data_IF_138161873627
#
_entry.id   IF_138161873627
#
_cell.length_a   1.000
_cell.length_b   1.000
_cell.length_c   1.000
_cell.angle_alpha   90.00
_cell.angle_beta   90.00
_cell.angle_gamma   90.00
#
_symmetry.space_group_name_H-M   'P 1'
#
loop_
_entity.id
_entity.type
_entity.pdbx_description
1 polymer ?
#
# COMPACT_ATOMS: atom_id res chain seq x y z
N UNK A 1 10.69 35.29 7.53
CA UNK A 1 11.13 34.50 6.89
C UNK A 1 10.38 33.09 6.54
N UNK A 2 10.23 32.05 7.65
CA UNK A 2 9.81 30.88 7.36
C UNK A 2 8.23 31.29 7.11
N UNK A 3 7.17 32.03 7.03
CA UNK A 3 6.28 31.54 6.73
C UNK A 3 5.90 32.24 5.16
N UNK A 4 6.54 32.83 5.06
CA UNK A 4 6.55 33.29 3.07
C UNK A 4 7.19 32.14 2.21
N UNK A 5 8.28 31.29 2.82
CA UNK A 5 8.44 30.26 2.50
C UNK A 5 7.43 29.25 1.86
N UNK A 6 6.35 29.03 3.00
CA UNK A 6 5.74 27.97 3.10
C UNK A 6 4.59 28.53 2.20
N UNK A 7 4.42 29.33 2.42
CA UNK A 7 3.26 30.42 1.18
C UNK A 7 3.61 30.11 -0.39
N UNK A 8 4.78 30.67 -0.48
CA UNK A 8 5.48 30.60 -1.52
C UNK A 8 5.46 28.64 -2.39
N UNK A 9 6.05 28.11 -1.11
CA UNK A 9 5.69 26.79 -1.41
C UNK A 9 4.50 25.60 -2.26
N UNK A 10 3.64 25.83 -1.40
CA UNK A 10 2.40 25.67 -1.42
C UNK A 10 1.12 26.19 -2.45
N UNK A 11 1.99 27.41 -3.13
CA UNK A 11 1.62 28.49 -4.56
C UNK A 11 2.25 27.16 -5.40
N UNK A 12 3.44 27.22 -4.94
CA UNK A 12 4.08 26.45 -6.61
C UNK A 12 3.56 24.77 -6.63
N UNK A 13 3.31 24.40 -5.47
CA UNK A 13 2.80 22.75 -5.47
C UNK A 13 1.49 22.65 -6.10
N UNK A 14 0.17 23.72 -5.55
CA UNK A 14 -1.31 24.24 -6.09
C UNK A 14 -0.92 24.21 -7.58
N UNK A 15 0.03 24.91 -8.47
CA UNK A 15 0.04 24.86 -9.97
C UNK A 15 0.68 23.59 -10.21
N UNK A 16 1.24 22.74 -9.72
CA UNK A 16 1.71 21.45 -9.89
C UNK A 16 0.50 20.75 -9.80
N UNK A 17 -0.34 20.95 -8.81
CA UNK A 17 -1.54 19.38 -8.96
C UNK A 17 -2.18 20.01 -9.51
N UNK A 18 -3.09 21.80 -9.73
CA UNK A 18 -3.72 21.74 -11.21
C UNK A 18 -2.91 21.17 -12.40
N UNK A 19 -1.43 21.45 -12.58
CA UNK A 19 -1.27 20.54 -13.99
C UNK A 19 -1.71 18.94 -13.74
N UNK A 20 -1.41 18.21 -12.75
CA UNK A 20 -1.38 16.81 -12.76
C UNK A 20 -3.20 16.77 -12.84
N UNK A 21 -4.07 17.28 -12.09
CA UNK A 21 -4.85 17.13 -12.53
C UNK A 21 -5.55 16.97 -13.65
N UNK A 22 -5.26 18.21 -14.53
CA UNK A 22 -5.35 18.38 -15.62
C UNK A 22 -5.21 17.04 -17.16
N UNK A 23 -3.70 16.97 -17.03
CA UNK A 23 -3.13 15.25 -17.29
C UNK A 23 -3.69 14.29 -16.71
N UNK A 24 -4.03 13.71 -15.67
CA UNK A 24 -4.84 12.52 -15.41
C UNK A 24 -6.54 12.73 -15.82
N UNK A 25 -6.96 13.81 -16.21
CA UNK A 25 -8.21 13.66 -16.87
C UNK A 25 -7.86 13.64 -18.25
N UNK A 26 -7.16 14.19 -18.94
CA UNK A 26 -6.53 13.98 -20.20
C UNK A 26 -6.38 12.58 -20.59
N UNK A 27 -5.88 11.67 -19.58
CA UNK A 27 -5.27 10.39 -19.75
C UNK A 27 -6.81 9.88 -19.52
N UNK A 28 -7.24 9.94 -18.53
CA UNK A 28 -9.09 9.48 -18.22
C UNK A 28 -10.12 9.34 -19.46
N UNK A 29 -9.68 10.41 -20.30
CA UNK A 29 -10.93 10.62 -21.84
C UNK A 29 -9.43 9.87 -23.06
N UNK A 30 -8.50 9.87 -22.43
CA UNK A 30 -8.05 8.94 -23.51
C UNK A 30 -8.04 7.49 -23.49
N UNK A 31 -8.46 7.46 -22.44
CA UNK A 31 -8.85 5.60 -21.86
C UNK A 31 -10.26 5.28 -22.47
N UNK A 32 -11.05 6.07 -22.58
CA UNK A 32 -12.20 6.13 -22.59
C UNK A 32 -12.66 6.02 -24.47
N UNK A 33 -11.95 7.23 -25.09
CA UNK A 33 -12.03 7.58 -26.58
C UNK A 33 -10.75 5.58 -27.14
N UNK A 34 -10.24 5.17 -26.50
CA UNK A 34 -9.54 4.14 -27.16
C UNK A 34 -10.12 3.18 -26.38
N UNK A 35 -11.28 2.90 -25.69
CA UNK A 35 -12.21 1.84 -25.81
C UNK A 35 -13.32 1.96 -26.58
N UNK A 36 -13.71 2.83 -26.96
CA UNK A 36 -14.75 3.02 -28.17
C UNK A 36 -13.98 2.75 -29.12
N UNK A 37 -12.83 3.72 -29.69
CA UNK A 37 -12.49 2.80 -31.12
C UNK A 37 -12.04 2.09 -31.05
N UNK A 38 -11.37 1.29 -29.75
CA UNK A 38 -10.57 -0.15 -30.43
C UNK A 38 -11.82 -1.30 -30.34
N UNK A 39 -13.51 -1.25 -30.24
CA UNK A 39 -13.94 -2.01 -30.21
C UNK A 39 -14.36 -1.54 -31.64
N UNK A 40 -14.10 -0.63 -32.22
CA UNK A 40 -14.64 -0.56 -34.02
C UNK A 40 -13.45 -0.61 -34.61
N UNK A 41 -12.18 -0.75 -34.11
CA UNK A 41 -10.83 -1.33 -34.96
C UNK A 41 -11.04 -2.98 -35.15
N UNK A 42 -11.45 -3.44 -33.58
CA UNK A 42 -11.62 -4.63 -33.36
C UNK A 42 -13.12 -5.56 -33.92
N UNK A 43 -13.99 -4.60 -34.27
CA UNK A 43 -14.90 -5.16 -35.29
C UNK A 43 -14.38 -5.17 -37.08
N UNK A 44 -13.94 -4.31 -37.30
CA UNK A 44 -13.65 -3.97 -38.68
C UNK A 44 -12.41 -5.28 -38.59
N UNK A 45 -11.58 -5.11 -38.11
CA UNK A 45 -10.31 -6.13 -38.33
C UNK A 45 -10.57 -7.92 -38.47
N UNK A 46 -12.26 -7.92 -37.45
CA UNK A 46 -12.74 -9.77 -37.86
C UNK A 46 -13.52 -9.26 -38.85
N UNK A 47 -14.26 -8.64 -39.78
CA UNK A 47 -14.66 -8.69 -40.80
C UNK A 47 -13.39 -8.66 -42.05
N UNK A 48 -12.29 -8.50 -42.28
CA UNK A 48 -10.98 -8.49 -43.38
C UNK A 48 -10.46 -10.48 -42.64
N UNK A 49 -10.33 -10.94 -41.21
CA UNK A 49 -10.46 -12.09 -40.82
C UNK A 49 -10.48 -12.33 -39.59
N UNK A 50 -10.30 -13.42 -38.77
CA UNK A 50 -10.16 -13.78 -37.90
C UNK A 50 -9.11 -13.89 -37.24
N UNK A 51 -7.71 -13.80 -37.65
CA UNK A 51 -5.89 -13.66 -37.70
C UNK A 51 -5.85 -12.20 -37.10
N UNK A 52 -6.18 -11.05 -38.38
CA UNK A 52 -6.27 -9.92 -37.63
C UNK A 52 -7.20 -9.33 -36.89
N UNK A 53 -8.42 -9.39 -36.28
CA UNK A 53 -8.96 -9.45 -35.17
C UNK A 53 -8.42 -10.02 -34.06
N UNK A 54 -7.76 -11.17 -34.05
CA UNK A 54 -6.89 -11.34 -32.83
C UNK A 54 -5.72 -10.18 -32.48
N UNK A 55 -5.07 -9.49 -33.63
CA UNK A 55 -3.70 -8.64 -33.77
C UNK A 55 -4.26 -7.41 -33.42
N UNK A 56 -5.37 -7.26 -33.82
CA UNK A 56 -6.29 -6.03 -33.14
C UNK A 56 -6.46 -5.52 -31.85
N UNK A 57 -7.08 -7.00 -31.01
CA UNK A 57 -7.54 -7.35 -30.14
C UNK A 57 -5.81 -7.30 -28.91
N UNK A 58 -5.17 -7.66 -29.05
CA UNK A 58 -3.62 -7.52 -28.31
C UNK A 58 -3.32 -6.06 -28.20
N UNK A 59 -3.48 -5.28 -29.78
CA UNK A 59 -2.70 -4.49 -29.99
C UNK A 59 -3.60 -3.52 -29.34
N UNK A 60 -4.73 -2.94 -29.05
CA UNK A 60 -5.42 -2.54 -28.36
C UNK A 60 -5.50 -2.41 -26.79
N UNK A 61 -5.45 -4.19 -26.55
CA UNK A 61 -4.99 -4.48 -24.61
C UNK A 61 -3.72 -3.76 -24.69
N UNK A 62 -2.74 -3.93 -25.43
CA UNK A 62 -1.18 -3.48 -24.86
C UNK A 62 -1.19 -1.53 -24.87
N UNK A 63 -2.09 -1.19 -25.75
CA UNK A 63 -2.09 0.59 -25.75
C UNK A 63 -2.72 0.82 -24.58
N UNK A 64 -4.02 0.48 -24.44
CA UNK A 64 -4.62 0.68 -23.07
C UNK A 64 -4.08 0.07 -21.82
N UNK A 65 -2.98 -0.56 -21.39
CA UNK A 65 -2.53 -1.24 -20.42
C UNK A 65 -1.59 0.07 -19.96
N UNK A 66 -0.83 0.27 -21.34
CA UNK A 66 0.48 1.65 -21.47
C UNK A 66 -0.14 3.18 -21.03
N UNK A 67 -1.36 3.07 -21.37
CA UNK A 67 -2.20 4.34 -20.51
C UNK A 67 -2.87 4.46 -19.13
N UNK A 68 -3.21 3.36 -18.94
CA UNK A 68 -3.39 2.58 -17.71
C UNK A 68 -1.87 2.86 -16.60
N UNK A 69 -1.32 2.70 -17.09
CA UNK A 69 0.50 2.61 -16.05
C UNK A 69 1.02 4.28 -16.49
N UNK A 70 0.95 4.72 -17.13
CA UNK A 70 1.06 5.97 -17.10
C UNK A 70 -0.05 6.78 -16.48
N UNK A 71 -1.33 7.04 -16.34
CA UNK A 71 -2.63 7.21 -15.73
C UNK A 71 -1.97 7.19 -14.29
N UNK A 72 -2.21 6.00 -13.47
CA UNK A 72 -1.44 5.69 -11.94
C UNK A 72 -0.15 6.30 -12.00
N UNK A 73 0.81 6.43 -12.61
CA UNK A 73 1.78 7.20 -12.26
C UNK A 73 1.53 8.70 -11.94
N UNK A 74 0.60 9.36 -12.89
CA UNK A 74 0.40 10.41 -12.94
C UNK A 74 -0.21 10.86 -11.33
N UNK A 75 -1.73 10.26 -10.85
CA UNK A 75 -2.60 9.82 -9.99
C UNK A 75 -1.56 9.74 -8.80
N UNK A 76 -0.36 9.23 -8.70
CA UNK A 76 0.80 9.08 -7.39
C UNK A 76 1.19 10.30 -7.09
N UNK A 77 1.86 11.05 -8.17
CA UNK A 77 2.41 12.29 -8.10
C UNK A 77 1.38 13.11 -7.62
N UNK A 78 0.34 13.00 -8.29
CA UNK A 78 -0.72 14.19 -7.80
C UNK A 78 -1.77 13.64 -6.53
N UNK A 79 -1.16 12.64 -5.62
CA UNK A 79 -1.65 12.01 -4.29
C UNK A 79 -0.39 12.92 -3.51
N UNK A 80 1.06 12.34 -4.30
CA UNK A 80 2.16 12.73 -3.37
C UNK A 80 2.12 14.13 -2.76
N UNK A 81 1.93 15.31 -4.24
CA UNK A 81 1.58 16.32 -4.17
C UNK A 81 0.40 17.12 -3.63
N UNK A 82 -0.61 16.56 -3.23
CA UNK A 82 -1.82 16.56 -2.41
C UNK A 82 -1.11 16.70 -1.05
N UNK A 83 -0.62 15.34 -1.03
CA UNK A 83 -0.07 15.14 1.23
C UNK A 83 1.12 16.16 1.10
N UNK A 84 2.02 16.54 0.50
CA UNK A 84 2.67 17.77 0.56
C UNK A 84 2.00 18.75 0.97
N UNK A 85 1.08 19.52 0.12
CA UNK A 85 0.43 20.66 0.51
C UNK A 85 0.06 20.35 1.97
N UNK A 86 -0.51 19.12 2.28
CA UNK A 86 -1.35 19.21 3.61
C UNK A 86 -0.40 19.26 4.77
N UNK A 87 0.93 18.96 4.62
CA UNK A 87 2.47 19.09 5.47
C UNK A 87 2.37 20.53 5.64
N UNK A 88 2.64 21.33 4.69
CA UNK A 88 2.92 22.62 4.46
C UNK A 88 2.04 23.84 5.04
N UNK A 89 0.99 22.80 4.93
CA UNK A 89 -0.75 24.13 5.46
C UNK A 89 -0.28 23.75 7.06
N UNK A 90 -0.09 22.47 7.83
CA UNK A 90 -0.06 22.23 8.74
C UNK A 90 0.88 23.43 9.50
N UNK A 91 1.96 22.83 8.88
CA UNK A 91 2.99 24.18 9.38
C UNK A 91 2.74 25.69 9.40
N UNK A 92 1.23 26.04 8.59
CA UNK A 92 1.27 27.09 8.56
C UNK A 92 0.01 27.52 9.54
N UNK A 93 -0.66 26.57 10.01
CA UNK A 93 -2.13 26.65 10.64
C UNK A 93 -1.71 25.90 12.21
N UNK A 94 -0.28 25.30 11.97
CA UNK A 94 -0.06 24.57 13.38
C UNK A 94 -0.83 25.65 14.56
N UNK A 95 -0.30 26.92 15.04
CA UNK A 95 -0.80 27.78 15.86
C UNK A 95 -2.60 28.14 16.09
N UNK A 96 -3.02 27.99 15.18
CA UNK A 96 -4.54 28.40 15.09
C UNK A 96 -5.42 27.45 14.95
N UNK A 97 -5.36 26.54 14.03
CA UNK A 97 -5.86 25.33 13.94
C UNK A 97 -5.18 24.09 15.15
N UNK A 98 -4.60 23.73 15.36
CA UNK A 98 -3.64 22.33 15.88
C UNK A 98 -3.01 21.63 14.91
N UNK A 99 -2.76 20.43 15.39
CA UNK A 99 -2.01 19.33 14.70
C UNK A 99 -2.87 18.30 13.77
N UNK A 100 -2.13 18.38 12.70
CA UNK A 100 -3.01 17.62 11.92
C UNK A 100 -2.34 16.07 12.84
N UNK A 101 -1.60 16.07 13.18
CA UNK A 101 -0.34 14.63 13.73
C UNK A 101 -1.00 14.07 14.57
N UNK A 102 -1.79 14.41 15.43
CA UNK A 102 -2.51 14.40 16.69
C UNK A 102 -2.05 14.98 17.64
N UNK A 103 -2.70 15.06 19.07
CA UNK A 103 -2.59 16.37 20.15
C UNK A 103 -1.70 15.44 20.85
N UNK A 104 -1.69 13.79 21.38
CA UNK A 104 -1.23 13.56 22.39
C UNK A 104 -1.92 13.00 23.56
N UNK A 105 -3.71 13.33 23.04
CA UNK A 105 -5.14 13.29 24.40
C UNK A 105 -4.85 11.89 25.07
N UNK A 106 -4.45 10.47 24.02
CA UNK A 106 -4.48 9.43 24.26
C UNK A 106 -3.37 8.92 25.49
N UNK A 107 -1.91 9.30 25.53
CA UNK A 107 -0.96 9.57 26.53
C UNK A 107 -1.32 10.37 27.66
N UNK A 108 -2.03 10.88 28.05
CA UNK A 108 -2.37 11.99 29.00
C UNK A 108 -2.21 10.80 30.31
N UNK A 109 -1.82 10.77 31.25
CA UNK A 109 -1.48 10.22 32.39
C UNK A 109 -1.71 11.38 33.98
N UNK A 110 -2.23 11.18 34.36
CA UNK A 110 -3.19 11.84 35.85
C UNK A 110 -1.72 11.43 36.71
N UNK A 111 -1.54 10.60 36.72
CA UNK A 111 -0.47 10.15 37.97
C UNK A 111 0.72 10.24 37.71
N UNK A 112 1.15 10.76 36.26
CA UNK A 112 2.91 10.83 36.32
C UNK A 112 2.62 12.16 36.52
N UNK A 113 4.48 12.54 37.40
CA UNK A 113 5.26 13.37 37.93
C UNK A 113 5.12 14.67 37.17
N UNK A 114 5.06 15.20 36.05
CA UNK A 114 5.00 16.09 35.53
C UNK A 114 4.24 16.74 34.14
N UNK A 115 3.77 15.29 33.89
CA UNK A 115 3.20 15.40 32.67
C UNK A 115 1.88 16.31 32.72
N UNK A 116 0.78 16.40 33.06
CA UNK A 116 -0.11 17.68 33.61
C UNK A 116 0.73 18.80 33.72
N UNK A 117 1.19 19.33 34.99
CA UNK A 117 2.24 20.55 34.97
C UNK A 117 2.80 20.95 34.07
N UNK A 118 3.40 20.25 33.13
CA UNK A 118 4.12 20.97 31.93
C UNK A 118 3.21 20.81 30.70
N UNK A 119 2.15 20.78 30.62
CA UNK A 119 0.88 20.48 29.64
C UNK A 119 1.78 19.73 28.37
N UNK A 120 2.38 18.62 28.80
CA UNK A 120 2.94 17.59 27.81
C UNK A 120 2.02 17.19 26.48
N UNK A 121 0.64 16.43 27.17
CA UNK A 121 0.25 16.04 26.26
C UNK A 121 -1.23 16.93 25.97
N UNK A 122 -2.11 16.66 24.83
CA UNK A 122 -3.65 17.25 24.72
C UNK A 122 -3.25 18.42 23.51
N UNK A 123 -4.42 19.40 23.36
CA UNK A 123 -4.90 20.48 23.04
C UNK A 123 -3.71 21.33 23.30
N UNK A 124 -3.00 22.04 22.31
CA UNK A 124 -2.39 22.75 22.93
C UNK A 124 -0.54 22.78 23.31
N UNK A 125 -0.86 21.34 23.95
CA UNK A 125 0.22 20.88 24.45
C UNK A 125 1.94 20.91 23.76
N UNK A 126 2.99 20.47 24.03
CA UNK A 126 4.23 20.24 24.23
C UNK A 126 3.90 19.24 22.97
N UNK A 127 3.47 17.95 23.28
CA UNK A 127 3.44 16.87 22.25
C UNK A 127 2.79 17.09 21.07
N UNK A 128 1.37 17.87 21.24
CA UNK A 128 1.08 19.01 19.72
C UNK A 128 1.56 19.92 18.91
N UNK A 129 2.67 20.31 19.83
CA UNK A 129 3.42 21.49 19.28
C UNK A 129 4.70 20.63 18.01
N UNK A 130 5.39 19.28 18.76
CA UNK A 130 6.48 18.52 18.12
C UNK A 130 6.25 17.27 17.34
N UNK A 131 5.04 16.86 17.41
CA UNK A 131 4.26 16.05 17.13
C UNK A 131 4.48 16.08 15.26
N UNK A 132 5.31 14.60 14.77
CA UNK A 132 5.38 15.47 13.01
C UNK A 132 5.34 13.59 12.74
N UNK A 133 5.12 12.86 13.69
CA UNK A 133 5.21 11.30 13.67
C UNK A 133 3.86 10.56 12.74
N UNK A 134 4.46 9.87 11.82
CA UNK A 134 3.68 9.62 10.36
C UNK A 134 2.96 7.93 10.73
N UNK A 135 3.74 6.99 11.81
CA UNK A 135 3.73 6.10 12.19
C UNK A 135 2.64 5.90 13.92
N UNK A 136 2.54 4.65 14.03
CA UNK A 136 2.17 4.52 15.56
C UNK A 136 3.04 4.23 16.23
N UNK A 137 4.01 3.64 15.70
CA UNK A 137 5.21 3.30 16.42
C UNK A 137 6.47 4.32 16.42
N UNK A 138 6.20 5.19 16.11
CA UNK A 138 6.84 6.89 16.11
C UNK A 138 6.28 7.89 16.86
N UNK A 139 4.65 7.71 17.36
CA UNK A 139 4.08 8.55 17.82
C UNK A 139 4.15 7.79 19.32
N UNK A 140 4.14 6.94 19.61
CA UNK A 140 4.37 6.20 20.49
C UNK A 140 5.58 6.04 21.48
N UNK A 141 6.79 5.82 20.62
CA UNK A 141 8.13 6.09 20.96
C UNK A 141 8.56 7.29 21.63
N UNK A 142 8.01 8.83 20.83
CA UNK A 142 7.63 10.09 21.12
C UNK A 142 7.08 10.36 22.08
N UNK A 143 6.11 9.56 22.41
CA UNK A 143 5.40 9.76 23.90
C UNK A 143 6.06 9.41 24.98
N UNK A 144 6.46 8.14 25.07
CA UNK A 144 7.26 7.68 25.83
C UNK A 144 8.51 8.26 26.18
N UNK A 145 9.32 9.11 25.11
CA UNK A 145 10.38 9.94 25.22
C UNK A 145 10.16 11.47 26.29
N UNK A 146 8.99 11.43 26.04
CA UNK A 146 8.25 12.92 26.82
C UNK A 146 8.17 12.51 28.24
N UNK A 147 7.51 11.10 28.33
CA UNK A 147 7.33 10.69 29.81
C UNK A 147 8.47 10.17 30.84
N UNK A 148 9.69 9.79 29.97
CA UNK A 148 10.61 8.85 30.23
C UNK A 148 11.88 9.66 29.76
N UNK A 149 12.12 10.63 30.11
CA UNK A 149 13.71 11.68 29.22
C UNK A 149 14.62 10.88 29.61
N UNK A 150 15.25 10.74 28.52
CA UNK A 150 16.69 10.38 28.52
C UNK A 150 18.05 11.24 29.32
N UNK A 151 18.68 10.58 30.45
CA UNK A 151 19.60 10.73 31.34
C UNK A 151 20.83 10.29 31.20
N UNK A 152 21.28 9.89 29.88
CA UNK A 152 22.57 9.38 29.26
C UNK A 152 22.92 10.36 28.00
N UNK A 153 24.29 11.34 28.58
CA UNK A 153 24.70 12.22 27.85
C UNK A 153 25.43 12.04 26.48
N UNK A 154 25.61 10.49 26.42
CA UNK A 154 25.89 9.73 25.03
C UNK A 154 25.26 10.12 24.15
N UNK A 155 24.23 8.98 24.67
CA UNK A 155 23.36 9.06 23.80
C UNK A 155 22.08 10.20 23.53
N UNK A 156 22.32 11.59 24.10
CA UNK A 156 21.78 12.52 23.86
C UNK A 156 22.45 13.47 22.61
N UNK A 157 23.65 13.56 23.09
CA UNK A 157 24.77 13.54 21.96
C UNK A 157 24.67 13.56 20.41
N UNK A 158 24.45 12.09 20.61
CA UNK A 158 24.19 10.81 19.43
C UNK A 158 22.89 11.24 18.57
N UNK A 159 21.85 11.50 19.21
CA UNK A 159 20.66 12.19 19.10
C UNK A 159 20.66 13.39 18.46
N UNK A 160 21.39 14.36 18.94
CA UNK A 160 21.22 15.62 18.35
C UNK A 160 22.05 15.43 17.21
N UNK A 161 23.59 15.18 17.04
CA UNK A 161 23.77 14.47 16.00
C UNK A 161 22.58 13.80 14.40
N UNK A 162 22.25 12.85 14.80
CA UNK A 162 21.47 11.94 13.74
C UNK A 162 20.04 13.49 13.49
N UNK A 163 19.79 14.25 14.54
CA UNK A 163 19.10 15.19 14.24
C UNK A 163 19.30 16.37 12.96
N UNK A 164 20.77 16.56 13.43
CA UNK A 164 21.80 17.68 12.68
C UNK A 164 21.78 17.15 11.34
N UNK A 165 22.19 15.80 11.14
CA UNK A 165 22.12 15.09 10.18
C UNK A 165 21.08 14.89 8.74
N UNK A 166 19.74 14.27 9.60
CA UNK A 166 18.69 14.50 9.08
C UNK A 166 18.17 16.00 8.54
N UNK A 167 18.51 17.01 9.30
CA UNK A 167 17.98 18.02 9.17
C UNK A 167 18.52 18.63 7.77
N UNK A 168 19.57 18.33 7.21
CA UNK A 168 20.47 18.63 6.20
C UNK A 168 20.33 18.17 4.69
N UNK A 169 20.06 16.89 5.29
CA UNK A 169 19.37 15.95 3.82
C UNK A 169 18.00 16.27 3.39
N UNK A 170 18.58 17.13 2.06
CA UNK A 170 17.02 17.89 1.35
C UNK A 170 16.22 16.93 0.59
N UNK A 171 14.80 17.30 1.03
CA UNK A 171 13.55 16.20 0.19
C UNK A 171 13.41 15.18 1.28
N UNK A 172 14.04 14.37 2.03
CA UNK A 172 14.25 13.18 2.33
C UNK A 172 12.49 13.39 3.80
N UNK A 173 12.61 14.42 4.54
CA UNK A 173 11.13 14.85 5.29
C UNK A 173 10.17 14.76 4.41
N UNK A 174 10.25 15.70 3.63
CA UNK A 174 9.03 15.90 2.38
C UNK A 174 8.61 14.51 1.96
N UNK A 175 9.46 13.51 1.16
CA UNK A 175 9.54 12.15 1.03
C UNK A 175 8.78 11.33 1.96
N UNK A 176 9.14 11.53 3.26
CA UNK A 176 8.82 10.68 4.12
C UNK A 176 7.53 11.10 4.81
N UNK A 177 7.35 12.41 5.24
CA UNK A 177 6.00 12.80 5.43
C UNK A 177 4.92 12.76 4.17
N UNK A 178 4.96 12.80 3.23
CA UNK A 178 3.83 12.76 2.00
C UNK A 178 3.49 11.39 2.02
N UNK A 179 4.40 10.57 2.68
CA UNK A 179 4.17 8.91 2.51
C UNK A 179 3.46 8.88 3.39
N UNK A 180 3.50 9.34 4.73
CA UNK A 180 3.24 8.99 5.77
C UNK A 180 1.24 9.70 5.81
N UNK A 181 1.37 10.11 5.15
CA UNK A 181 -0.35 10.78 4.80
C UNK A 181 -1.47 9.98 3.61
N UNK A 182 -0.81 8.62 3.09
CA UNK A 182 -1.11 7.86 2.03
C UNK A 182 -2.55 7.38 2.66
N UNK A 183 -2.05 7.08 4.08
CA UNK A 183 -3.25 6.19 5.22
C UNK A 183 -3.86 7.36 5.66
N UNK A 184 -5.37 7.38 6.03
CA UNK A 184 -5.75 8.38 7.20
C UNK A 184 -5.53 7.55 8.43
N UNK A 185 -5.25 9.06 9.45
CA UNK A 185 -5.20 8.47 10.59
C UNK A 185 -6.80 8.51 11.25
N UNK A 186 -7.14 7.41 10.81
CA UNK A 186 -8.83 6.79 11.00
C UNK A 186 -8.56 5.63 12.13
N UNK A 187 -9.26 5.60 13.16
CA UNK A 187 -9.09 4.97 14.74
C UNK A 187 -9.05 3.29 14.45
N UNK A 188 -9.55 3.03 12.99
CA UNK A 188 -9.58 1.53 12.67
C UNK A 188 -8.34 1.15 11.83
N UNK A 189 -7.33 2.13 11.56
CA UNK A 189 -6.09 2.00 11.19
C UNK A 189 -4.79 2.26 11.96
N UNK A 190 -5.17 2.27 13.62
CA UNK A 190 -4.32 2.39 14.60
C UNK A 190 -4.19 1.11 15.50
N UNK A 191 -5.18 0.00 14.53
CA UNK A 191 -5.07 -1.56 14.91
C UNK A 191 -3.58 -2.00 14.65
N UNK A 192 -2.43 -2.06 15.54
CA UNK A 192 -1.43 -2.47 15.06
C UNK A 192 -1.53 -3.38 13.98
N UNK A 193 -0.41 -3.66 13.34
CA UNK A 193 -0.34 -4.35 12.08
C UNK A 193 -0.11 -5.99 12.66
N UNK A 194 0.95 -5.86 13.75
CA UNK A 194 0.85 -7.18 14.58
C UNK A 194 -0.13 -7.57 14.93
N UNK A 195 -1.29 -7.14 16.14
CA UNK A 195 -2.54 -7.22 16.61
C UNK A 195 -3.76 -8.06 15.42
N UNK A 196 -3.14 -7.35 14.31
CA UNK A 196 -3.99 -7.71 13.18
C UNK A 196 -3.77 -8.81 12.86
N UNK A 197 -2.48 -9.10 12.34
CA UNK A 197 -1.79 -10.56 12.20
C UNK A 197 -2.19 -11.45 12.93
N UNK A 198 -1.64 -11.39 14.27
CA UNK A 198 -2.05 -12.01 15.13
C UNK A 198 -3.60 -12.86 15.26
N UNK A 199 -4.42 -12.14 15.47
CA UNK A 199 -5.91 -12.67 15.32
C UNK A 199 -6.45 -12.86 14.08
N UNK A 200 -5.31 -13.31 12.64
CA UNK A 200 -6.16 -13.74 11.89
C UNK A 200 -6.45 -14.96 11.74
N UNK A 201 -7.55 -15.55 11.75
CA UNK A 201 -7.77 -16.79 11.54
C UNK A 201 -7.89 -17.64 10.20
N UNK A 202 -6.19 -18.20 9.87
CA UNK A 202 -5.75 -18.80 8.68
C UNK A 202 -7.05 -20.16 8.64
N UNK A 203 -6.97 -20.47 7.41
CA UNK A 203 -8.30 -21.31 6.75
C UNK A 203 -7.64 -21.82 5.14
N UNK A 204 -6.83 -21.12 4.79
CA UNK A 204 -6.61 -21.78 2.96
C UNK A 204 -4.94 -22.72 3.46
N UNK A 205 -4.18 -21.63 3.94
CA UNK A 205 -2.94 -23.12 4.66
C UNK A 205 -3.22 -23.70 5.11
N UNK A 206 -4.11 -24.21 6.03
CA UNK A 206 -4.38 -25.16 6.64
C UNK A 206 -4.74 -26.81 5.64
N UNK A 207 -5.53 -25.94 4.57
CA UNK A 207 -5.82 -27.38 3.92
C UNK A 207 -5.07 -27.19 2.29
N UNK A 208 -3.73 -27.89 2.64
CA UNK A 208 -2.60 -28.23 1.70
C UNK A 208 -3.17 -28.87 0.29
N UNK A 209 -3.99 -30.20 0.96
CA UNK A 209 -4.33 -30.43 -0.21
C UNK A 209 -5.40 -29.72 -1.55
N UNK A 210 -5.70 -28.42 -0.99
CA UNK A 210 -6.65 -27.86 -1.54
C UNK A 210 -5.67 -27.07 -3.03
N UNK A 211 -4.57 -26.86 -3.12
CA UNK A 211 -3.33 -26.32 -3.76
C UNK A 211 -3.40 -27.34 -5.23
N UNK A 212 -2.96 -28.49 -4.97
CA UNK A 212 -2.74 -29.19 -5.82
C UNK A 212 -4.46 -29.93 -6.43
N UNK A 213 -5.01 -29.76 -6.11
CA UNK A 213 -6.54 -29.82 -6.53
C UNK A 213 -7.28 -28.89 -7.39
N UNK A 214 -6.99 -27.77 -7.05
CA UNK A 214 -6.96 -26.72 -8.27
C UNK A 214 -6.38 -26.56 -9.18
N UNK A 215 -4.95 -26.82 -9.20
CA UNK A 215 -4.25 -27.15 -10.37
C UNK A 215 -4.79 -28.43 -11.08
N UNK A 216 -5.19 -29.40 -10.85
CA UNK A 216 -5.80 -30.31 -11.76
C UNK A 216 -6.94 -30.31 -12.51
N UNK A 217 -7.92 -29.62 -11.99
CA UNK A 217 -9.03 -28.66 -12.41
C UNK A 217 -8.87 -27.63 -13.10
N UNK A 218 -7.83 -26.49 -13.32
CA UNK A 218 -7.51 -25.60 -14.25
C UNK A 218 -6.93 -26.26 -15.44
N UNK A 219 -5.69 -27.46 -15.03
CA UNK A 219 -5.00 -28.01 -15.99
C UNK A 219 -6.20 -29.05 -17.01
N UNK A 220 -6.87 -29.53 -16.18
CA UNK A 220 -8.07 -29.92 -17.15
C UNK A 220 -8.93 -29.44 -17.79
N UNK A 221 -8.90 -28.33 -17.12
CA UNK A 221 -10.08 -27.22 -18.27
C UNK A 221 -9.35 -26.74 -19.56
N UNK A 222 -7.89 -26.37 -18.94
CA UNK A 222 -6.84 -25.79 -20.39
C UNK A 222 -7.09 -27.28 -21.75
N UNK A 223 -6.58 -28.23 -21.09
CA UNK A 223 -6.67 -29.55 -22.03
C UNK A 223 -7.78 -30.22 -22.72
N UNK A 224 -9.13 -29.86 -22.21
CA UNK A 224 -10.26 -30.71 -22.63
C UNK A 224 -10.57 -28.93 -23.66
N UNK A 225 -10.28 -28.16 -23.42
CA UNK A 225 -10.45 -27.00 -24.26
C UNK A 225 -9.60 -27.05 -25.74
N UNK A 226 -8.00 -27.10 -25.37
CA UNK A 226 -7.47 -27.73 -26.62
C UNK A 226 -7.44 -29.01 -27.41
N UNK A 227 -8.44 -30.12 -26.58
CA UNK A 227 -8.70 -30.89 -27.61
C UNK A 227 -10.00 -30.65 -28.03
N UNK A 228 -10.99 -29.80 -27.63
CA UNK A 228 -12.39 -29.25 -28.05
C UNK A 228 -11.36 -28.74 -29.50
N UNK A 229 -10.67 -28.22 -30.10
CA UNK A 229 -9.97 -28.06 -31.52
C UNK A 229 -10.52 -29.46 -32.22
N UNK A 230 -10.06 -30.52 -32.28
CA UNK A 230 -9.87 -31.52 -32.92
C UNK A 230 -11.22 -32.16 -32.54
N UNK A 231 -11.78 -32.61 -31.62
CA UNK A 231 -13.07 -32.72 -31.04
C UNK A 231 -13.92 -32.36 -30.17
N UNK A 232 -15.18 -32.06 -31.20
CA UNK A 232 -16.29 -30.92 -30.55
C UNK A 232 -16.81 -31.71 -29.28
N UNK A 233 -16.71 -33.11 -29.13
CA UNK A 233 -16.93 -33.95 -27.89
C UNK A 233 -16.11 -33.44 -26.66
N UNK A 234 -15.38 -32.91 -26.89
CA UNK A 234 -14.28 -32.36 -25.34
C UNK A 234 -15.08 -30.75 -24.93
N UNK A 235 -15.63 -30.34 -25.76
CA UNK A 235 -16.25 -28.67 -25.25
C UNK A 235 -17.56 -29.18 -24.68
N UNK A 236 -18.27 -30.91 -24.56
CA UNK A 236 -19.42 -31.04 -23.75
C UNK A 236 -18.35 -31.53 -22.01
N UNK A 237 -17.45 -32.07 -22.28
CA UNK A 237 -16.64 -31.87 -20.72
C UNK A 237 -16.23 -30.78 -20.44
N UNK A 238 -16.05 -29.77 -21.00
CA UNK A 238 -15.75 -29.08 -20.89
C UNK A 238 -16.61 -28.06 -20.04
N UNK A 239 -17.82 -28.03 -20.62
CA UNK A 239 -18.82 -27.86 -19.66
C UNK A 239 -19.13 -28.22 -18.19
N UNK A 240 -18.95 -29.53 -18.59
CA UNK A 240 -19.00 -29.78 -17.15
C UNK A 240 -18.21 -29.06 -16.29
N UNK A 241 -17.05 -29.70 -16.66
CA UNK A 241 -15.97 -29.29 -15.88
C UNK A 241 -15.80 -27.83 -15.18
N UNK A 242 -16.16 -26.89 -16.05
CA UNK A 242 -16.71 -25.01 -15.68
C UNK A 242 -17.71 -25.30 -14.47
N UNK A 243 -18.72 -26.22 -14.59
CA UNK A 243 -19.54 -26.38 -13.78
C UNK A 243 -19.05 -26.53 -12.37
N UNK A 244 -18.40 -27.49 -12.64
CA UNK A 244 -17.18 -28.14 -11.37
C UNK A 244 -16.75 -26.87 -10.54
N UNK A 245 -15.92 -25.94 -11.33
CA UNK A 245 -14.87 -24.89 -11.34
C UNK A 245 -15.76 -23.99 -10.12
N UNK A 246 -17.23 -24.02 -11.19
CA UNK A 246 -17.81 -22.91 -10.18
C UNK A 246 -18.47 -22.71 -8.99
N UNK A 247 -18.40 -24.39 -8.80
CA UNK A 247 -18.88 -24.88 -7.57
C UNK A 247 -18.10 -24.87 -6.55
N UNK A 248 -16.91 -25.39 -6.80
CA UNK A 248 -15.72 -25.41 -6.32
C UNK A 248 -15.37 -23.97 -5.35
N UNK A 249 -15.31 -23.13 -6.89
CA UNK A 249 -15.19 -21.21 -6.18
C UNK A 249 -16.57 -20.79 -5.03
N UNK A 250 -17.30 -21.25 -5.71
CA UNK A 250 -18.52 -20.58 -4.61
C UNK A 250 -18.60 -21.26 -3.32
N UNK A 251 -18.12 -22.41 -2.93
CA UNK A 251 -17.72 -22.95 -1.86
C UNK A 251 -16.90 -22.30 -0.65
N UNK A 252 -15.60 -21.79 -1.80
CA UNK A 252 -14.43 -20.89 -0.84
C UNK A 252 -14.98 -18.65 -0.93
N UNK A 253 -15.97 -18.53 -1.96
CA UNK A 253 -16.37 -17.16 -1.81
C UNK A 253 -16.37 -16.54 -0.69
N UNK A 254 -16.80 -17.18 0.81
CA UNK A 254 -17.25 -16.49 1.98
C UNK A 254 -16.02 -16.71 2.33
N UNK A 255 -14.98 -17.35 2.31
CA UNK A 255 -13.84 -17.24 2.71
C UNK A 255 -12.69 -16.65 2.29
N UNK A 256 -12.76 -16.23 1.15
CA UNK A 256 -12.47 -15.19 -0.01
C UNK A 256 -12.74 -13.65 0.86
N UNK A 257 -14.02 -13.47 0.41
CA UNK A 257 -14.83 -12.40 0.97
C UNK A 257 -14.46 -11.60 2.34
N UNK A 258 -14.05 -12.84 3.37
CA UNK A 258 -13.30 -12.96 4.57
C UNK A 258 -12.15 -12.16 4.72
N UNK A 259 -11.20 -12.51 3.60
CA UNK A 259 -9.84 -12.32 3.84
C UNK A 259 -9.69 -10.68 3.28
N UNK A 260 -10.24 -11.15 2.14
CA UNK A 260 -10.12 -9.69 1.60
C UNK A 260 -11.10 -8.16 2.35
N UNK A 261 -12.04 -8.51 2.82
CA UNK A 261 -12.32 -7.69 3.67
C UNK A 261 -11.49 -7.48 5.03
N UNK A 262 -10.91 -8.25 5.17
CA UNK A 262 -10.24 -7.86 6.30
C UNK A 262 -8.34 -7.42 5.54
N UNK A 263 -8.43 -7.59 4.91
CA UNK A 263 -6.88 -7.33 4.25
C UNK A 263 -6.34 -5.63 2.68
N UNK A 264 -7.96 -5.36 2.35
CA UNK A 264 -8.76 -3.95 1.99
C UNK A 264 -8.19 -3.13 2.85
N UNK A 265 -8.53 -3.12 3.98
CA UNK A 265 -8.45 -2.39 5.15
C UNK A 265 -7.34 -1.44 5.11
N UNK A 266 -6.27 -2.52 5.27
CA UNK A 266 -4.52 -2.35 5.50
C UNK A 266 -3.98 -2.13 4.15
N UNK A 267 -4.23 -2.07 2.62
CA UNK A 267 -3.85 -1.71 1.71
C UNK A 267 -2.55 -0.76 1.62
N UNK A 268 -3.36 0.44 2.01
CA UNK A 268 -2.68 2.00 2.12
C UNK A 268 -1.38 1.71 3.48
N UNK A 269 -1.75 0.91 4.65
CA UNK A 269 -1.08 0.59 5.34
C UNK A 269 0.37 0.26 5.08
N UNK A 270 -0.03 -1.02 4.44
CA UNK A 270 0.71 -1.88 4.14
C UNK A 270 2.11 -0.74 2.92
N UNK A 271 1.29 -0.57 1.95
CA UNK A 271 1.64 0.60 0.77
C UNK A 271 2.66 2.00 1.50
N UNK A 272 2.25 2.27 2.64
CA UNK A 272 2.75 3.30 3.43
C UNK A 272 4.29 3.06 3.90
N UNK A 273 3.97 1.94 4.36
CA UNK A 273 5.82 1.39 4.88
C UNK A 273 6.25 1.27 4.26
N UNK A 274 5.68 0.21 3.26
CA UNK A 274 6.65 0.25 2.09
C UNK A 274 7.58 1.06 1.26
N UNK A 275 6.59 2.42 1.32
CA UNK A 275 7.36 3.54 0.70
C UNK A 275 8.21 4.41 2.13
N UNK A 276 8.03 4.21 2.95
CA UNK A 276 8.99 4.65 4.23
C UNK A 276 10.18 3.95 4.53
N UNK A 277 9.96 2.65 4.20
CA UNK A 277 11.13 1.47 3.90
C UNK A 277 12.08 1.85 2.98
N UNK A 278 11.34 2.05 1.44
CA UNK A 278 11.66 2.54 0.36
C UNK A 278 12.93 3.68 0.58
N UNK A 279 12.28 4.95 0.84
CA UNK A 279 13.13 6.09 1.15
C UNK A 279 14.01 5.62 2.16
N UNK A 280 13.92 5.03 3.61
CA UNK A 280 14.76 5.42 4.49
C UNK A 280 16.06 4.07 3.57
N UNK A 281 15.96 3.13 2.83
CA UNK A 281 17.03 2.41 2.28
C UNK A 281 17.34 3.00 1.21
N UNK A 282 17.15 4.37 0.49
CA UNK A 282 17.61 4.51 -0.28
C UNK A 282 18.68 5.74 -0.15
N UNK A 283 18.44 5.90 0.93
CA UNK A 283 19.22 7.59 1.04
C UNK A 283 20.67 6.92 1.89
N UNK A 284 21.64 7.96 1.69
CA UNK A 284 22.76 7.49 1.90
C UNK A 284 23.02 8.27 3.50
N UNK A 285 23.10 7.63 4.96
CA UNK A 285 23.45 8.19 6.44
C UNK A 285 24.96 7.84 6.82
N UNK A 286 25.06 9.07 7.31
CA UNK A 286 26.49 9.03 7.92
C UNK A 286 26.76 8.34 9.11
N UNK A 287 25.69 8.66 10.19
CA UNK A 287 25.61 8.50 11.74
C UNK A 287 25.43 6.68 11.65
N UNK A 288 26.27 6.30 12.82
CA UNK A 288 26.75 4.67 12.85
C UNK A 288 24.98 3.86 13.18
N UNK A 289 24.43 4.63 13.95
CA UNK A 289 23.08 4.21 14.60
C UNK A 289 22.04 4.26 13.49
N UNK A 290 22.44 5.15 12.68
CA UNK A 290 21.03 5.03 11.42
C UNK A 290 21.55 3.98 10.33
N UNK A 291 23.15 3.91 9.72
CA UNK A 291 23.53 3.09 9.52
C UNK A 291 22.86 1.69 9.95
N UNK A 292 23.52 1.13 11.30
CA UNK A 292 22.79 0.08 11.76
C UNK A 292 21.08 -0.38 11.38
N UNK A 293 20.76 0.74 11.67
CA UNK A 293 18.52 0.43 11.58
C UNK A 293 18.63 0.61 9.93
N UNK A 294 19.05 1.16 9.01
CA UNK A 294 19.57 0.90 7.63
C UNK A 294 19.83 -0.60 7.09
N UNK A 295 21.07 -0.86 7.82
CA UNK A 295 21.51 -2.42 7.75
C UNK A 295 20.67 -3.54 7.97
N UNK A 296 19.62 -3.08 9.01
CA UNK A 296 18.66 -4.14 9.45
C UNK A 296 17.65 -4.29 8.82
N UNK A 297 17.09 -3.22 7.72
CA UNK A 297 15.79 -2.83 6.33
C UNK A 297 16.75 -3.43 5.32
N UNK A 298 18.02 -3.62 4.67
CA UNK A 298 18.60 -3.73 3.75
C UNK A 298 19.46 -5.58 3.71
N UNK A 299 19.24 -5.79 5.32
CA UNK A 299 19.27 -7.19 5.36
C UNK A 299 19.02 -8.84 4.62
N UNK A 300 18.98 -9.34 5.10
CA UNK A 300 18.77 -10.92 3.97
C UNK A 300 17.79 -11.41 3.60
N UNK A 301 16.68 -10.23 4.26
CA UNK A 301 15.57 -10.79 3.91
C UNK A 301 14.96 -9.49 3.36
N UNK A 302 15.28 -8.27 2.88
CA UNK A 302 14.81 -7.38 2.14
C UNK A 302 13.75 -6.37 2.93
N UNK A 303 13.18 -5.94 3.62
CA UNK A 303 12.05 -5.34 4.41
C UNK A 303 11.23 -4.69 3.33
N UNK A 304 12.24 -3.99 2.40
CA UNK A 304 11.25 -3.88 0.84
C UNK A 304 10.34 -4.49 0.24
N UNK A 305 11.18 -5.75 0.01
CA UNK A 305 10.86 -6.18 -0.85
C UNK A 305 9.02 -7.35 -0.11
N UNK A 306 9.69 -7.70 1.25
CA UNK A 306 8.47 -7.99 2.02
C UNK A 306 6.54 -7.33 1.67
N UNK A 307 6.80 -5.95 2.00
CA UNK A 307 6.15 -4.85 2.38
C UNK A 307 5.36 -4.76 0.97
N UNK A 308 6.65 -4.49 -0.12
CA UNK A 308 6.13 -4.79 -1.72
C UNK A 308 5.39 -6.22 -2.31
N UNK A 309 5.75 -7.41 -1.58
CA UNK A 309 5.30 -8.51 -2.06
C UNK A 309 3.84 -8.58 -1.17
N UNK A 310 2.87 -8.51 -0.32
CA UNK A 310 2.27 -8.67 0.43
C UNK A 310 1.73 -7.27 -0.30
N UNK A 311 2.10 -6.17 -0.41
CA UNK A 311 0.86 -4.99 -1.31
C UNK A 311 0.88 -5.54 -2.48
N UNK A 312 1.49 -6.01 -3.65
CA UNK A 312 1.27 -6.69 -5.11
C UNK A 312 0.05 -7.87 -4.60
N UNK A 313 0.44 -8.35 -3.63
CA UNK A 313 -0.98 -9.56 -3.26
C UNK A 313 -1.74 -8.87 -3.29
N UNK A 314 -2.29 -8.11 -2.11
CA UNK A 314 -3.66 -7.41 -1.99
C UNK A 314 -4.02 -6.60 -3.58
N UNK A 315 -2.92 -5.77 -4.08
CA UNK A 315 -3.50 -5.37 -5.37
C UNK A 315 -4.29 -6.68 -6.45
N UNK A 316 -3.28 -7.86 -5.79
CA UNK A 316 -3.97 -9.05 -7.38
C UNK A 316 -5.31 -9.65 -6.83
N UNK A 317 -5.41 -9.59 -5.57
CA UNK A 317 -6.72 -9.82 -4.72
C UNK A 317 -7.92 -8.93 -4.88
N UNK A 318 -7.46 -7.46 -5.62
CA UNK A 318 -8.47 -6.63 -6.20
C UNK A 318 -9.26 -6.60 -6.97
N UNK A 319 -8.21 -7.29 -8.43
CA UNK A 319 -9.19 -7.88 -8.93
C UNK A 319 -10.54 -8.22 -9.70
N UNK A 320 -10.63 -9.03 -8.17
CA UNK A 320 -11.71 -9.88 -8.10
C UNK A 320 -13.16 -8.60 -8.13
N UNK A 321 -12.74 -7.24 -7.88
CA UNK A 321 -13.59 -6.18 -7.66
C UNK A 321 -14.03 -6.01 -8.91
N UNK A 322 -13.65 -6.39 -9.68
CA UNK A 322 -13.88 -6.16 -11.34
C UNK A 322 -14.70 -7.49 -11.85
N UNK A 323 -15.86 -7.54 -11.73
CA UNK A 323 -16.63 -8.49 -12.06
C UNK A 323 -16.64 -9.41 -13.26
N UNK A 324 -16.30 -9.48 -14.42
CA UNK A 324 -15.68 -9.85 -15.46
C UNK A 324 -14.55 -10.34 -15.32
N UNK A 325 -13.06 -9.89 -14.93
CA UNK A 325 -12.32 -10.08 -14.71
C UNK A 325 -11.66 -11.19 -13.71
N UNK A 326 -12.68 -11.07 -12.38
CA UNK A 326 -13.02 -12.19 -11.40
C UNK A 326 -13.46 -13.38 -11.74
N UNK A 327 -14.87 -13.41 -12.91
CA UNK A 327 -15.21 -14.42 -13.54
C UNK A 327 -13.96 -15.12 -14.39
N UNK A 328 -13.55 -14.61 -15.49
CA UNK A 328 -12.79 -15.15 -16.01
C UNK A 328 -11.02 -15.79 -15.62
N UNK A 329 -11.01 -14.30 -14.84
CA UNK A 329 -9.47 -15.61 -13.70
C UNK A 329 -9.95 -16.91 -12.54
N UNK A 330 -10.86 -16.67 -12.16
CA UNK A 330 -11.61 -17.95 -10.98
C UNK A 330 -11.83 -18.99 -11.80
N UNK A 331 -12.98 -19.22 -13.10
CA UNK A 331 -13.53 -20.01 -14.23
C UNK A 331 -11.85 -20.70 -14.01
N UNK A 332 -11.29 -20.09 -15.01
CA UNK A 332 -10.08 -21.01 -15.57
C UNK A 332 -8.60 -21.23 -14.57
N UNK A 333 -8.24 -20.02 -13.47
CA UNK A 333 -7.31 -20.62 -12.63
C UNK A 333 -7.48 -20.15 -11.02
N UNK A 334 -8.81 -20.37 -10.58
CA UNK A 334 -8.91 -20.34 -9.19
C UNK A 334 -8.19 -19.12 -8.16
N UNK A 335 -7.92 -17.73 -9.18
CA UNK A 335 -7.31 -16.66 -9.07
C UNK A 335 -7.33 -16.29 -7.53
N UNK A 336 -8.34 -16.23 -7.07
CA UNK A 336 -8.62 -15.80 -5.54
C UNK A 336 -8.49 -16.53 -4.46
N UNK A 337 -8.35 -17.81 -4.52
CA UNK A 337 -7.92 -18.90 -3.81
C UNK A 337 -6.75 -18.99 -3.89
N UNK A 338 -5.46 -19.12 -4.96
CA UNK A 338 -3.97 -18.88 -5.15
C UNK A 338 -3.84 -17.98 -4.65
N UNK A 339 -4.31 -16.44 -4.23
CA UNK A 339 -3.76 -15.24 -4.02
C UNK A 339 -3.88 -15.04 -2.59
N UNK A 340 -5.15 -15.49 -2.15
CA UNK A 340 -5.20 -16.00 -0.45
C UNK A 340 -4.89 -16.63 0.00
N UNK A 341 -4.44 -18.14 -0.70
CA UNK A 341 -3.16 -18.87 -0.15
C UNK A 341 -1.63 -18.04 0.05
N UNK A 342 -1.52 -17.36 -1.05
CA UNK A 342 -0.24 -16.19 -1.20
C UNK A 342 -0.12 -15.68 0.22
N UNK A 343 -1.20 -14.67 0.05
CA UNK A 343 -1.09 -14.00 1.60
C UNK A 343 -1.13 -14.64 3.02
N UNK A 344 -2.15 -15.59 2.64
CA UNK A 344 -1.81 -16.16 4.18
C UNK A 344 -0.44 -16.85 4.61
N UNK A 345 0.60 -17.30 3.54
CA UNK A 345 1.02 -18.18 3.44
C UNK A 345 2.13 -16.59 3.98
N UNK A 346 2.15 -15.76 3.55
CA UNK A 346 3.19 -14.71 3.66
C UNK A 346 2.68 -14.00 5.31
N UNK A 347 1.56 -13.55 5.83
CA UNK A 347 1.09 -13.36 6.90
C UNK A 347 1.80 -14.57 8.26
N UNK A 348 1.78 -15.89 7.50
CA UNK A 348 2.23 -16.86 8.66
C UNK A 348 3.71 -16.42 8.80
N UNK A 349 4.55 -16.56 7.58
CA UNK A 349 6.02 -16.54 7.33
C UNK A 349 6.53 -14.95 7.98
N UNK A 350 5.98 -14.02 8.33
CA UNK A 350 6.27 -12.65 9.06
C UNK A 350 5.85 -11.91 9.82
N UNK A 351 4.84 -12.84 10.66
CA UNK A 351 4.17 -12.78 11.87
C UNK A 351 5.12 -12.33 12.74
N UNK A 352 6.35 -13.52 12.55
CA UNK A 352 7.15 -12.60 14.29
C UNK A 352 8.01 -12.04 14.18
N UNK A 353 8.16 -11.39 12.90
CA UNK A 353 9.27 -10.21 12.43
C UNK A 353 8.66 -8.86 12.03
N UNK A 354 7.65 -9.07 11.63
CA UNK A 354 6.37 -7.75 11.51
C UNK A 354 6.76 -6.69 12.92
N UNK A 355 6.73 -6.87 13.70
CA UNK A 355 6.55 -5.88 14.72
C UNK A 355 8.42 -5.46 14.77
N UNK A 356 9.38 -6.11 14.42
CA UNK A 356 10.69 -5.67 14.63
C UNK A 356 10.71 -4.49 13.57
N UNK A 357 10.01 -4.69 12.72
CA UNK A 357 10.05 -4.06 11.03
C UNK A 357 9.52 -2.35 11.58
N UNK A 358 8.12 -2.94 11.95
CA UNK A 358 7.77 -1.97 12.21
C UNK A 358 8.05 -0.81 13.22
N UNK A 359 8.76 -1.33 14.12
CA UNK A 359 9.56 -0.53 15.37
C UNK A 359 10.79 0.06 15.00
N UNK A 360 11.45 -0.75 13.68
CA UNK A 360 12.50 0.19 13.19
C UNK A 360 11.93 1.13 12.35
N UNK A 361 10.88 1.33 11.55
CA UNK A 361 10.42 2.25 10.96
C UNK A 361 10.13 3.39 11.91
N UNK A 362 9.22 3.28 12.82
CA UNK A 362 9.04 4.01 14.15
C UNK A 362 10.21 4.44 14.87
N UNK A 363 11.39 4.04 14.77
CA UNK A 363 12.93 4.89 15.50
C UNK A 363 13.11 6.15 14.54
N UNK A 364 12.86 5.73 13.02
CA UNK A 364 13.24 6.88 12.26
C UNK A 364 12.11 8.08 12.00
N UNK A 365 10.60 7.57 12.58
CA UNK A 365 9.82 8.30 12.67
C UNK A 365 10.04 9.44 13.66
#
# INVERSE_FOLDING_TARGET
MRVKYYKDKIKSLDLKLKRLSQKSLKYSFARLFLLIIGIFIIYLAFSISGTWGIVAILLVIAIFLTIVKLHSKINKQKEYTANLIKVYTNELELKVKGNIFGNGSKYIDRNHNYSNDLDVFGKFSLFNLINRTVTHEGETLLAHWLKEPMFNREKILNRHEILKELSKINGFKEKFLSAGFLSKKTKEESENIKIWIENFKYFFIKKKYLKPILYAFSTSLTILLLLGFYNPVFWNYSIINIGINYILMSMYLKNVNRLHGFISKQEKLFYKYSLLIKYIANEDFKNIDLLDLQNKIKGKNHIEDQFKAISRLIKKLDYRLNIIVSIFLNLIFFWDIHISYAIEKWMKKNQNSIDVWLNIVGEFD
#
